data_IF_989593955725
#
_entry.id   IF_989593955725
#
_cell.length_a   1.000
_cell.length_b   1.000
_cell.length_c   1.000
_cell.angle_alpha   90.00
_cell.angle_beta   90.00
_cell.angle_gamma   90.00
#
_symmetry.space_group_name_H-M   'P 1'
#
loop_
_entity.id
_entity.type
_entity.pdbx_description
1 polymer ?
#
# COMPACT_ATOMS: atom_id res chain seq x y z
N UNK A 1 17.78 -37.39 -71.43
CA UNK A 1 17.42 -37.00 -70.14
C UNK A 1 18.17 -36.40 -68.83
N UNK A 2 18.15 -35.26 -68.92
CA UNK A 2 19.32 -34.25 -67.77
C UNK A 2 18.38 -33.40 -67.37
N UNK A 3 18.29 -33.44 -65.74
CA UNK A 3 17.48 -33.43 -64.69
C UNK A 3 18.50 -31.81 -64.18
N UNK A 4 17.70 -30.95 -64.65
CA UNK A 4 18.36 -29.40 -64.17
C UNK A 4 17.40 -28.84 -63.06
N UNK A 5 18.62 -29.18 -61.97
CA UNK A 5 17.99 -28.71 -60.26
C UNK A 5 18.19 -27.49 -60.26
N UNK A 6 17.17 -26.44 -59.84
CA UNK A 6 17.14 -24.87 -60.06
C UNK A 6 17.16 -25.28 -58.40
N UNK A 7 18.13 -24.09 -57.49
CA UNK A 7 18.39 -24.34 -56.08
C UNK A 7 17.13 -22.77 -55.98
N UNK A 8 16.06 -22.93 -55.64
CA UNK A 8 14.91 -21.81 -55.08
C UNK A 8 16.20 -21.19 -53.98
N UNK A 9 16.47 -19.92 -53.84
CA UNK A 9 17.00 -19.25 -52.76
C UNK A 9 15.68 -18.22 -51.73
N UNK A 10 15.50 -19.65 -50.94
CA UNK A 10 14.86 -18.57 -50.16
C UNK A 10 15.31 -17.04 -49.16
N UNK A 11 15.10 -15.72 -49.63
CA UNK A 11 15.39 -15.06 -49.25
C UNK A 11 14.63 -14.71 -47.88
N UNK A 12 15.44 -15.20 -46.25
CA UNK A 12 14.33 -15.05 -45.34
C UNK A 12 15.04 -13.77 -45.04
N UNK A 13 14.10 -12.97 -44.79
CA UNK A 13 14.02 -11.70 -44.66
C UNK A 13 13.65 -11.47 -43.02
N UNK A 14 14.90 -11.64 -42.47
CA UNK A 14 15.02 -11.65 -40.75
C UNK A 14 14.73 -10.25 -40.71
N UNK A 15 13.81 -9.56 -40.53
CA UNK A 15 13.06 -8.31 -40.00
C UNK A 15 13.67 -8.52 -38.03
N UNK A 16 14.97 -8.26 -38.10
CA UNK A 16 15.36 -7.69 -36.26
C UNK A 16 14.32 -6.83 -36.34
N UNK A 17 13.56 -7.03 -35.40
CA UNK A 17 12.68 -6.01 -34.49
C UNK A 17 13.68 -5.53 -33.69
N UNK A 18 13.99 -4.29 -33.62
CA UNK A 18 14.55 -3.48 -33.14
C UNK A 18 14.15 -3.38 -31.85
N UNK A 19 14.77 -3.36 -30.55
CA UNK A 19 13.91 -3.27 -29.42
C UNK A 19 13.96 -1.37 -29.67
N UNK A 20 12.65 -0.96 -29.13
CA UNK A 20 12.35 0.21 -28.89
C UNK A 20 13.19 1.22 -27.90
N UNK A 21 14.02 2.37 -28.21
CA UNK A 21 15.13 3.01 -27.26
C UNK A 21 13.87 3.98 -26.69
N UNK A 22 14.37 4.18 -25.38
CA UNK A 22 13.26 4.95 -24.84
C UNK A 22 14.67 6.05 -23.12
N UNK A 23 14.62 7.33 -23.64
CA UNK A 23 15.70 8.01 -23.35
C UNK A 23 14.80 8.97 -22.06
N UNK A 24 15.42 9.56 -21.03
CA UNK A 24 14.89 10.06 -20.54
C UNK A 24 16.01 11.53 -20.01
N UNK A 25 15.29 12.74 -20.81
CA UNK A 25 15.86 13.77 -20.32
C UNK A 25 15.78 14.98 -20.05
N UNK A 26 16.10 15.67 -19.41
CA UNK A 26 15.46 17.07 -18.71
C UNK A 26 14.05 17.10 -18.73
N UNK A 27 13.45 16.59 -17.96
CA UNK A 27 11.57 15.97 -17.92
C UNK A 27 11.01 15.66 -19.16
N UNK A 28 11.95 15.60 -20.35
CA UNK A 28 11.25 14.69 -21.24
C UNK A 28 11.64 12.97 -21.82
N UNK A 29 10.71 12.52 -21.88
CA UNK A 29 10.47 10.58 -22.76
C UNK A 29 10.59 11.00 -24.51
N UNK A 30 12.10 10.39 -24.44
CA UNK A 30 12.25 10.36 -26.06
C UNK A 30 12.32 9.17 -26.48
N UNK A 31 11.11 8.78 -27.55
CA UNK A 31 11.18 7.21 -27.81
C UNK A 31 11.62 7.35 -29.36
N UNK A 32 12.53 6.67 -29.77
CA UNK A 32 13.63 6.18 -31.17
C UNK A 32 13.90 7.40 -31.21
N UNK A 33 14.29 8.37 -30.23
CA UNK A 33 14.98 9.59 -30.64
C UNK A 33 13.94 10.56 -30.79
N UNK A 34 12.80 10.79 -30.85
CA UNK A 34 11.71 11.54 -31.46
C UNK A 34 10.71 11.89 -29.68
N UNK A 35 10.75 13.87 -29.45
CA UNK A 35 9.83 13.82 -27.71
C UNK A 35 8.70 13.52 -28.23
N UNK A 36 8.05 12.56 -27.06
CA UNK A 36 7.10 11.87 -26.79
C UNK A 36 5.94 12.47 -26.01
N UNK A 37 6.28 12.94 -25.12
CA UNK A 37 5.68 13.50 -23.39
C UNK A 37 6.87 14.18 -22.88
N UNK A 38 6.27 15.38 -22.07
CA UNK A 38 6.90 15.79 -21.06
C UNK A 38 6.25 15.01 -19.51
N UNK A 39 7.30 15.50 -18.88
CA UNK A 39 7.03 15.10 -17.56
C UNK A 39 7.85 16.25 -16.10
N UNK A 40 6.53 16.62 -15.54
CA UNK A 40 7.05 17.23 -14.60
C UNK A 40 7.23 16.22 -13.17
N UNK A 41 8.43 16.42 -12.40
CA UNK A 41 8.80 15.74 -10.88
C UNK A 41 8.88 16.72 -10.06
N UNK A 42 7.36 16.08 -9.02
CA UNK A 42 7.99 16.74 -7.43
C UNK A 42 8.22 16.06 -6.98
N UNK A 43 9.10 16.44 -6.32
CA UNK A 43 9.87 15.77 -5.06
C UNK A 43 9.58 15.38 -3.69
N UNK A 44 9.17 14.29 -2.76
CA UNK A 44 8.69 14.42 -1.91
C UNK A 44 9.67 13.49 -0.69
N UNK A 45 9.34 13.48 0.91
CA UNK A 45 9.80 12.58 1.70
C UNK A 45 11.66 12.87 1.21
N UNK A 46 11.60 14.24 1.36
CA UNK A 46 13.14 15.28 1.08
C UNK A 46 14.18 14.44 -0.67
N UNK A 47 13.29 14.08 -0.87
CA UNK A 47 13.71 13.37 -2.76
C UNK A 47 13.47 11.95 -2.98
N UNK A 48 13.43 10.90 -1.32
CA UNK A 48 13.77 9.72 -1.58
C UNK A 48 12.34 9.11 -2.67
N UNK A 49 11.10 9.56 -2.15
CA UNK A 49 10.16 9.59 -3.56
C UNK A 49 9.65 10.91 -4.32
N UNK A 50 9.15 10.18 -5.49
CA UNK A 50 8.66 11.23 -6.52
C UNK A 50 7.34 11.08 -6.95
N UNK A 51 6.39 12.08 -7.38
CA UNK A 51 5.31 12.10 -8.22
C UNK A 51 5.79 12.32 -8.91
N UNK A 52 5.02 11.86 -10.46
CA UNK A 52 5.07 12.12 -11.61
C UNK A 52 3.88 12.92 -12.52
N UNK A 53 3.78 14.15 -13.59
CA UNK A 53 3.03 14.17 -14.25
C UNK A 53 3.20 14.47 -15.37
N UNK A 54 2.58 13.47 -16.36
CA UNK A 54 2.93 13.48 -17.68
C UNK A 54 1.75 13.95 -18.45
N UNK A 55 2.48 15.05 -19.16
CA UNK A 55 1.82 15.80 -20.80
C UNK A 55 2.21 15.83 -21.75
N UNK A 56 1.17 15.83 -23.14
CA UNK A 56 1.03 16.06 -24.32
C UNK A 56 2.03 17.05 -24.67
N UNK A 57 2.82 16.75 -25.52
CA UNK A 57 3.89 17.98 -26.44
C UNK A 57 2.83 19.44 -26.33
N UNK A 58 1.74 19.82 -26.51
CA UNK A 58 0.81 20.54 -26.47
C UNK A 58 0.91 21.09 -24.52
N UNK A 59 1.17 20.46 -24.08
CA UNK A 59 0.72 20.81 -22.40
C UNK A 59 -0.09 20.14 -21.64
N UNK A 60 -1.42 19.26 -22.62
CA UNK A 60 -2.60 19.00 -21.56
C UNK A 60 -1.64 17.81 -20.75
N UNK A 61 -2.57 17.19 -19.57
CA UNK A 61 -1.90 16.44 -18.43
C UNK A 61 -3.28 15.00 -18.68
N UNK A 62 -1.85 14.14 -18.91
CA UNK A 62 -2.30 13.15 -19.70
C UNK A 62 -2.06 11.90 -18.43
N UNK A 63 -1.32 11.69 -17.44
CA UNK A 63 -1.31 10.62 -16.32
C UNK A 63 -1.13 11.42 -15.34
N UNK A 64 -1.14 10.97 -14.24
CA UNK A 64 -0.45 11.19 -12.54
C UNK A 64 -0.15 9.87 -12.03
N UNK A 65 0.93 9.92 -11.60
CA UNK A 65 1.45 8.83 -11.10
C UNK A 65 2.01 8.94 -9.39
N UNK A 66 1.51 8.37 -8.56
CA UNK A 66 1.88 9.13 -7.34
C UNK A 66 2.30 7.90 -6.44
N UNK A 67 3.38 6.96 -5.40
CA UNK A 67 3.69 6.61 -4.63
C UNK A 67 2.09 5.97 -4.14
N UNK A 68 2.03 4.55 -3.85
CA UNK A 68 0.95 3.87 -3.66
C UNK A 68 1.48 3.19 -2.57
N UNK A 69 1.38 3.69 -1.32
CA UNK A 69 1.41 3.29 -0.08
C UNK A 69 1.19 2.39 0.58
N UNK A 70 -0.13 2.03 0.27
CA UNK A 70 -1.35 1.45 0.45
C UNK A 70 -1.45 -0.11 0.31
N UNK A 71 -0.09 -0.63 -0.49
CA UNK A 71 0.46 -1.67 -0.76
C UNK A 71 1.62 -2.10 0.17
N UNK A 72 1.29 -3.88 0.02
CA UNK A 72 2.05 -4.36 0.75
C UNK A 72 3.63 -4.23 0.35
N UNK A 73 5.09 -3.64 0.43
CA UNK A 73 6.04 -3.92 -0.13
C UNK A 73 6.72 -4.89 0.64
N UNK A 74 7.31 -5.79 -0.35
CA UNK A 74 7.98 -7.15 0.18
C UNK A 74 9.09 -6.38 1.21
N UNK A 75 9.64 -7.19 2.32
CA UNK A 75 10.61 -6.27 3.35
C UNK A 75 12.17 -6.98 2.84
N UNK A 76 11.81 -7.58 2.10
CA UNK A 76 12.97 -8.61 1.20
C UNK A 76 13.43 -7.78 -0.06
N UNK A 77 12.19 -7.04 -0.74
CA UNK A 77 12.28 -6.51 -1.99
C UNK A 77 12.33 -5.04 -2.18
N UNK A 78 13.66 -4.35 -1.85
CA UNK A 78 13.44 -2.82 -2.04
C UNK A 78 13.71 -2.20 -3.85
N UNK A 79 14.00 -3.43 -4.25
CA UNK A 79 14.07 -2.65 -5.80
C UNK A 79 13.38 -1.84 -6.53
N UNK A 80 12.11 -1.34 -5.66
CA UNK A 80 10.89 -0.97 -6.89
C UNK A 80 10.18 -0.17 -5.56
N UNK A 81 9.33 0.62 -6.03
CA UNK A 81 7.78 0.81 -5.25
C UNK A 81 6.90 1.06 -5.67
N UNK A 82 5.76 0.93 -5.39
CA UNK A 82 4.46 0.66 -6.14
C UNK A 82 3.86 2.19 -6.38
N UNK A 83 3.15 2.35 -7.81
CA UNK A 83 2.68 3.77 -8.05
C UNK A 83 1.37 3.73 -8.70
N UNK A 84 0.76 4.12 -8.40
CA UNK A 84 -0.89 4.33 -8.65
C UNK A 84 -0.68 5.46 -9.92
N UNK A 85 -0.95 5.04 -11.03
CA UNK A 85 -1.17 5.74 -12.41
C UNK A 85 -2.97 5.93 -12.40
N UNK A 86 -2.86 7.22 -12.59
CA UNK A 86 -4.42 7.45 -12.85
C UNK A 86 -4.09 8.25 -14.89
N UNK A 87 -4.94 7.49 -15.53
CA UNK A 87 -4.87 8.04 -17.01
C UNK A 87 -6.36 9.00 -17.57
N UNK A 88 -5.57 9.97 -17.24
CA UNK A 88 -7.12 11.26 -17.13
C UNK A 88 -7.79 10.78 -18.15
N UNK A 89 -7.14 10.77 -19.38
CA UNK A 89 -8.41 10.65 -20.69
C UNK A 89 -8.99 9.53 -20.77
N UNK A 90 -8.53 8.50 -20.28
CA UNK A 90 -9.17 6.77 -20.48
C UNK A 90 -9.45 6.44 -19.32
N UNK A 91 -9.66 7.52 -18.02
CA UNK A 91 -10.30 7.31 -16.81
C UNK A 91 -10.28 6.14 -16.34
N UNK A 92 -9.30 5.57 -15.97
CA UNK A 92 -8.63 3.92 -16.14
C UNK A 92 -7.75 4.50 -14.93
N UNK A 93 -7.18 3.07 -14.13
CA UNK A 93 -6.09 3.30 -12.68
C UNK A 93 -5.47 2.13 -12.97
N UNK A 94 -4.15 2.45 -12.64
CA UNK A 94 -3.80 1.12 -12.63
C UNK A 94 -2.10 0.95 -11.51
N UNK A 95 -1.55 -0.17 -10.98
CA UNK A 95 -0.79 0.18 -10.23
C UNK A 95 0.17 -0.42 -10.65
N UNK A 96 1.63 -0.03 -10.50
CA UNK A 96 2.26 -0.37 -11.56
C UNK A 96 4.05 -0.86 -10.52
N UNK A 97 4.79 -1.09 -11.06
CA UNK A 97 6.33 -1.27 -10.15
C UNK A 97 7.30 0.17 -10.97
N UNK A 98 7.56 0.46 -10.23
CA UNK A 98 9.24 1.80 -10.66
C UNK A 98 10.16 1.41 -9.77
N UNK A 99 11.32 1.25 -10.52
CA UNK A 99 12.17 1.27 -9.79
C UNK A 99 12.96 2.10 -8.51
N UNK A 100 13.03 1.71 -7.78
CA UNK A 100 13.24 2.85 -6.21
C UNK A 100 14.21 3.44 -6.37
N UNK A 101 15.48 2.94 -7.13
CA UNK A 101 16.73 3.63 -8.02
C UNK A 101 16.63 3.99 -9.15
N UNK A 102 16.87 5.41 -9.57
CA UNK A 102 16.39 5.60 -10.85
C UNK A 102 15.57 6.18 -11.23
N UNK A 103 13.78 6.12 -10.18
CA UNK A 103 12.70 5.97 -10.66
C UNK A 103 12.41 6.93 -11.92
N UNK A 104 12.78 8.45 -11.74
CA UNK A 104 12.65 9.07 -13.50
C UNK A 104 12.80 8.09 -14.49
N UNK A 105 14.32 7.45 -15.02
CA UNK A 105 14.63 6.51 -16.04
C UNK A 105 13.36 5.78 -15.86
N UNK A 106 13.11 4.69 -15.05
CA UNK A 106 12.22 3.73 -14.83
C UNK A 106 11.19 4.03 -14.99
N UNK A 107 10.33 5.17 -14.74
CA UNK A 107 8.93 5.52 -15.01
C UNK A 107 8.84 5.95 -16.85
N UNK A 108 10.02 6.75 -16.87
CA UNK A 108 10.16 7.16 -18.56
C UNK A 108 9.96 5.91 -19.42
N UNK A 109 11.02 5.15 -19.16
CA UNK A 109 10.63 3.67 -19.93
C UNK A 109 9.74 2.93 -19.58
N UNK A 110 8.97 2.68 -18.61
CA UNK A 110 7.54 2.23 -18.26
C UNK A 110 6.78 3.02 -19.27
N UNK A 111 6.47 4.07 -19.39
CA UNK A 111 5.45 4.95 -19.88
C UNK A 111 5.76 5.24 -22.07
N UNK A 112 7.40 5.35 -22.18
CA UNK A 112 7.49 5.24 -23.33
C UNK A 112 7.64 4.16 -23.81
N UNK A 113 7.60 2.82 -23.24
CA UNK A 113 7.50 1.65 -24.12
C UNK A 113 5.74 1.08 -24.24
N UNK A 114 4.68 1.88 -23.57
CA UNK A 114 3.86 1.53 -23.45
C UNK A 114 3.03 2.07 -24.62
N UNK A 115 3.20 2.81 -25.59
CA UNK A 115 2.49 3.61 -26.78
C UNK A 115 1.11 4.17 -26.75
N UNK A 116 0.64 4.44 -25.47
CA UNK A 116 -0.43 4.43 -25.10
C UNK A 116 -0.81 6.16 -25.34
N UNK A 117 0.31 7.10 -25.69
CA UNK A 117 0.16 8.05 -26.67
C UNK A 117 -0.12 8.25 -27.57
N UNK A 118 -1.49 9.15 -27.86
CA UNK A 118 -1.83 9.92 -29.41
C UNK A 118 -2.32 10.88 -28.82
N UNK A 119 -1.16 12.13 -29.41
CA UNK A 119 -1.31 13.68 -29.76
C UNK A 119 -1.32 13.72 -28.32
N UNK A 120 -2.88 14.37 -27.73
CA UNK A 120 -3.34 15.02 -26.52
C UNK A 120 -4.40 14.21 -25.18
N UNK A 121 -4.38 13.22 -26.22
CA UNK A 121 -4.86 11.68 -25.51
C UNK A 121 -3.74 10.50 -24.79
N UNK A 122 -4.59 10.03 -24.21
CA UNK A 122 -4.30 8.02 -24.53
C UNK A 122 -5.50 7.14 -24.76
N UNK A 123 -4.92 6.32 -25.33
CA UNK A 123 -5.85 5.28 -26.05
C UNK A 123 -6.71 4.17 -25.04
N UNK A 124 -7.47 4.27 -24.73
CA UNK A 124 -8.17 3.44 -23.72
C UNK A 124 -8.06 2.08 -24.11
N UNK A 125 -7.72 1.37 -25.33
CA UNK A 125 -7.56 -0.05 -25.75
C UNK A 125 -6.41 -0.25 -24.87
N UNK A 126 -5.40 0.74 -25.29
CA UNK A 126 -4.04 0.21 -25.82
C UNK A 126 -3.76 0.54 -23.76
N UNK A 127 -4.37 1.59 -23.01
CA UNK A 127 -4.32 1.83 -21.92
C UNK A 127 -4.60 0.60 -21.12
N UNK A 128 -5.45 0.02 -21.13
CA UNK A 128 -6.57 -1.41 -20.58
C UNK A 128 -5.27 -2.76 -20.82
N UNK A 129 -4.73 -3.04 -22.05
CA UNK A 129 -3.79 -3.95 -22.49
C UNK A 129 -2.41 -3.49 -21.68
N UNK A 130 -1.90 -2.09 -21.73
CA UNK A 130 -0.94 -1.76 -20.87
C UNK A 130 -1.02 -1.87 -19.35
N UNK A 131 -1.99 -2.08 -18.50
CA UNK A 131 -2.58 -2.59 -17.51
C UNK A 131 -2.53 -3.97 -17.42
N UNK A 132 -3.37 -4.32 -18.04
CA UNK A 132 -2.64 -6.20 -18.00
C UNK A 132 -1.51 -6.57 -18.20
N UNK A 133 -0.69 -6.16 -19.25
CA UNK A 133 0.47 -6.37 -19.23
C UNK A 133 1.52 -6.60 -18.30
N UNK A 134 1.45 -4.91 -17.86
CA UNK A 134 2.22 -4.45 -16.50
C UNK A 134 2.07 -4.05 -15.25
N UNK A 135 0.61 -4.17 -15.44
CA UNK A 135 0.16 -3.67 -14.15
C UNK A 135 0.20 -5.30 -13.52
N UNK A 136 0.88 -4.19 -11.88
CA UNK A 136 1.26 -5.12 -10.53
C UNK A 136 -0.66 -5.33 -9.79
N UNK A 137 -1.06 -6.47 -9.46
CA UNK A 137 -1.62 -6.78 -8.85
C UNK A 137 -1.34 -7.16 -7.00
N UNK A 138 -0.66 -6.48 -6.14
CA UNK A 138 0.11 -6.74 -5.22
C UNK A 138 -0.98 -6.62 -3.97
N UNK A 139 -0.75 -7.44 -2.65
CA UNK A 139 -1.70 -7.84 -1.85
C UNK A 139 -1.63 -6.12 -0.97
N UNK A 140 -3.14 -5.73 -0.72
CA UNK A 140 -3.35 -4.65 -0.35
C UNK A 140 -3.07 -4.62 0.92
N UNK A 141 -1.86 -3.93 1.81
CA UNK A 141 -1.68 -3.93 3.28
C UNK A 141 -3.00 -3.53 4.51
N UNK A 142 -4.15 -3.71 3.64
CA UNK A 142 -5.44 -2.41 4.19
C UNK A 142 -6.42 -3.11 3.94
N UNK A 143 -6.93 -4.41 4.72
CA UNK A 143 -8.58 -4.19 4.12
C UNK A 143 -9.46 -3.06 4.62
N UNK A 144 -10.32 -2.65 3.91
CA UNK A 144 -11.38 -1.76 4.27
C UNK A 144 -12.56 -2.56 4.86
N UNK A 145 -12.59 -3.78 4.68
CA UNK A 145 -13.88 -4.56 5.79
C UNK A 145 -14.14 -3.91 6.12
N UNK A 146 -16.20 -3.76 6.32
CA UNK A 146 -16.17 -2.94 7.40
C UNK A 146 -16.89 -4.12 8.39
N UNK A 147 -16.28 -4.28 9.35
CA UNK A 147 -16.19 -5.67 10.45
C UNK A 147 -17.94 -4.81 11.53
N UNK A 148 -18.63 -5.33 11.36
CA UNK A 148 -19.72 -5.36 12.20
C UNK A 148 -19.43 -5.19 13.73
N UNK A 149 -19.48 -4.31 14.17
CA UNK A 149 -19.14 -4.15 16.01
C UNK A 149 -20.35 -4.16 17.14
N UNK A 150 -20.55 -4.93 18.40
CA UNK A 150 -22.25 -4.73 18.70
C UNK A 150 -20.98 -4.44 20.23
N UNK A 151 -21.51 -2.87 20.57
CA UNK A 151 -21.44 -2.58 21.71
C UNK A 151 -22.06 -3.59 22.86
N UNK A 152 -22.82 -4.04 22.69
CA UNK A 152 -23.35 -5.51 23.58
C UNK A 152 -23.07 -6.45 23.81
N UNK A 153 -22.17 -7.09 22.67
CA UNK A 153 -21.53 -8.34 22.81
C UNK A 153 -20.10 -8.39 23.36
N UNK A 154 -19.91 -9.60 24.07
CA UNK A 154 -18.78 -9.47 24.84
C UNK A 154 -17.36 -9.88 24.12
N UNK A 155 -16.35 -8.94 24.06
CA UNK A 155 -15.49 -9.17 24.05
C UNK A 155 -14.45 -10.38 24.33
N UNK A 156 -13.66 -10.94 23.37
CA UNK A 156 -12.61 -11.94 23.63
C UNK A 156 -11.72 -11.54 22.81
N UNK A 157 -10.23 -12.05 23.68
CA UNK A 157 -9.17 -11.53 22.82
C UNK A 157 -8.27 -13.11 23.30
N UNK A 158 -7.86 -13.49 21.87
CA UNK A 158 -7.24 -14.87 22.10
C UNK A 158 -5.41 -14.81 22.02
N UNK A 159 -5.03 -15.82 22.11
CA UNK A 159 -3.91 -16.40 22.61
C UNK A 159 -2.43 -15.65 21.31
N UNK A 160 -3.23 -15.53 19.99
CA UNK A 160 -2.84 -15.14 18.25
C UNK A 160 -2.79 -14.02 18.79
N UNK A 161 -3.06 -12.62 19.93
CA UNK A 161 -3.40 -11.25 19.67
C UNK A 161 -4.66 -11.08 19.22
N UNK A 162 -5.12 -11.89 18.50
CA UNK A 162 -6.89 -11.33 18.10
C UNK A 162 -7.68 -10.63 19.10
N UNK A 163 -8.38 -9.56 18.71
CA UNK A 163 -9.76 -9.10 19.36
C UNK A 163 -10.79 -9.95 18.94
N UNK A 164 -11.93 -10.29 19.70
CA UNK A 164 -12.88 -11.07 18.71
C UNK A 164 -14.46 -10.74 19.53
N UNK A 165 -15.49 -10.41 18.56
CA UNK A 165 -16.40 -10.54 18.57
C UNK A 165 -17.61 -11.51 17.99
N UNK A 166 -18.72 -11.96 18.32
CA UNK A 166 -19.49 -12.99 17.63
C UNK A 166 -18.88 -14.26 16.28
N UNK A 167 -17.47 -14.14 16.66
CA UNK A 167 -16.68 -15.15 16.22
C UNK A 167 -16.12 -14.35 14.39
N UNK A 168 -16.38 -13.04 15.15
CA UNK A 168 -15.19 -12.51 14.19
C UNK A 168 -14.35 -11.49 15.10
N UNK A 169 -13.12 -11.68 14.05
CA UNK A 169 -11.94 -10.86 14.40
C UNK A 169 -12.29 -9.19 13.73
N UNK A 170 -12.55 -8.25 15.18
CA UNK A 170 -12.86 -6.97 14.76
C UNK A 170 -11.22 -6.23 14.94
N UNK A 171 -10.21 -6.80 15.26
CA UNK A 171 -9.01 -5.75 15.24
C UNK A 171 -7.85 -6.87 16.38
N UNK A 172 -6.46 -6.56 16.84
CA UNK A 172 -5.55 -7.43 17.31
C UNK A 172 -4.65 -5.84 18.39
N UNK A 173 -4.10 -7.00 19.58
CA UNK A 173 -2.98 -6.02 19.84
C UNK A 173 -1.60 -6.86 20.18
N UNK A 174 -0.55 -5.81 19.82
CA UNK A 174 0.62 -5.90 20.35
C UNK A 174 1.14 -4.96 21.46
N UNK A 175 1.75 -6.23 22.34
CA UNK A 175 3.32 -5.25 22.91
C UNK A 175 3.79 -4.37 22.49
N UNK A 176 4.53 -3.79 23.17
CA UNK A 176 5.67 -2.60 22.53
C UNK A 176 6.52 -2.53 23.64
N UNK A 177 6.65 -2.90 24.84
CA UNK A 177 7.75 -2.96 25.71
C UNK A 177 7.04 -2.59 26.85
N UNK A 178 7.87 -2.78 28.46
CA UNK A 178 7.81 -1.90 29.22
C UNK A 178 8.69 -1.17 30.05
N UNK A 179 8.61 0.10 30.28
CA UNK A 179 9.25 1.24 30.57
C UNK A 179 8.90 1.62 31.95
N UNK A 180 9.86 1.96 32.61
CA UNK A 180 9.25 2.54 34.41
C UNK A 180 8.02 2.05 35.13
N UNK A 181 7.77 0.66 34.97
CA UNK A 181 6.77 0.33 35.59
C UNK A 181 5.13 0.18 34.81
N UNK A 182 5.40 0.89 33.76
CA UNK A 182 4.38 0.80 32.66
C UNK A 182 4.19 0.03 31.39
N UNK A 183 3.61 -1.11 31.01
CA UNK A 183 3.15 -1.85 29.95
C UNK A 183 2.91 -0.68 29.09
N UNK A 184 3.57 -1.14 27.46
CA UNK A 184 2.90 -0.52 26.54
C UNK A 184 2.65 -1.30 25.31
N UNK A 185 1.18 -1.20 24.81
CA UNK A 185 0.36 -1.65 23.80
C UNK A 185 0.10 -0.57 22.75
N UNK A 186 0.14 -1.15 21.23
CA UNK A 186 -1.14 -0.44 20.30
C UNK A 186 -2.00 -1.52 19.82
N UNK A 187 -3.23 -0.99 19.44
CA UNK A 187 -4.42 -1.68 19.07
C UNK A 187 -4.42 -0.99 17.47
N UNK A 188 -4.74 -2.89 16.87
CA UNK A 188 -4.90 -2.29 15.43
C UNK A 188 -6.06 -2.88 15.00
N UNK A 189 -6.50 -2.49 13.95
CA UNK A 189 -7.57 -2.64 13.07
C UNK A 189 -7.21 -4.34 12.39
N UNK A 190 -8.24 -5.18 11.59
CA UNK A 190 -7.65 -6.19 11.53
C UNK A 190 -7.29 -6.11 10.26
N UNK A 191 -7.47 -4.57 9.17
CA UNK A 191 -6.58 -4.13 7.91
C UNK A 191 -4.87 -3.79 9.00
N UNK A 192 -4.42 -4.18 9.92
CA UNK A 192 -3.13 -3.89 10.61
C UNK A 192 -2.96 -2.29 10.79
N UNK A 193 -4.14 -0.86 10.54
CA UNK A 193 -3.86 0.28 11.11
C UNK A 193 -4.18 -0.07 12.48
N UNK A 194 -2.89 0.83 12.93
CA UNK A 194 -2.73 1.22 14.26
C UNK A 194 -3.66 2.18 14.47
N UNK A 195 -4.56 2.07 15.31
CA UNK A 195 -5.87 3.19 15.71
C UNK A 195 -5.71 3.82 17.31
N UNK A 196 -5.09 3.06 17.93
CA UNK A 196 -4.48 3.32 19.65
C UNK A 196 -3.14 2.93 19.79
N UNK A 197 -2.39 4.16 20.83
CA UNK A 197 -1.22 3.36 21.71
C UNK A 197 -1.82 3.69 23.40
N UNK A 198 -1.38 2.75 23.46
CA UNK A 198 -1.98 2.83 24.98
C UNK A 198 -0.71 2.67 26.35
N UNK A 199 -0.95 3.05 27.67
CA UNK A 199 -0.29 2.43 28.72
C UNK A 199 -0.42 3.07 29.85
N UNK A 200 -0.66 1.55 30.88
CA UNK A 200 -0.59 1.27 32.10
C UNK A 200 -0.09 0.83 32.88
N UNK A 201 0.39 1.40 33.77
CA UNK A 201 0.73 0.45 35.16
C UNK A 201 0.01 -0.52 36.42
N UNK A 202 0.72 -1.50 36.64
CA UNK A 202 -0.84 -2.11 37.68
C UNK A 202 -0.74 -3.24 36.74
N UNK A 203 -0.69 -3.73 35.71
CA UNK A 203 -0.93 -4.92 34.81
C UNK A 203 -2.86 -4.94 34.96
N UNK A 204 -2.96 -6.29 35.19
CA UNK A 204 -4.50 -6.47 35.43
C UNK A 204 -5.46 -5.46 35.84
N UNK A 205 -4.91 -4.71 37.54
CA UNK A 205 -5.26 -4.36 38.17
C UNK A 205 -5.19 -3.07 38.09
N UNK A 206 -4.64 -2.82 36.63
CA UNK A 206 -4.54 -0.74 36.29
C UNK A 206 -6.26 -0.24 35.86
N UNK A 207 -6.02 0.90 37.12
CA UNK A 207 -7.15 1.66 37.74
C UNK A 207 -7.29 3.16 36.01
N UNK A 208 -5.98 3.10 35.59
CA UNK A 208 -6.16 4.37 34.92
C UNK A 208 -5.40 3.75 33.70
N UNK A 209 -5.35 4.25 32.43
CA UNK A 209 -4.86 3.97 31.27
C UNK A 209 -4.13 5.24 30.68
N UNK A 210 -3.60 5.59 30.36
CA UNK A 210 -3.01 6.72 28.92
C UNK A 210 -3.09 6.19 27.47
N UNK A 211 -4.24 6.67 27.08
CA UNK A 211 -4.49 6.63 26.04
C UNK A 211 -3.98 7.69 24.48
N UNK A 212 -3.51 7.27 23.63
CA UNK A 212 -3.54 7.96 22.47
C UNK A 212 -4.18 7.40 20.91
N UNK A 213 -5.79 8.05 20.17
CA UNK A 213 -6.22 7.88 19.37
C UNK A 213 -5.64 8.38 17.86
N UNK A 214 -5.55 7.64 17.29
CA UNK A 214 -4.95 8.07 15.58
C UNK A 214 -6.64 8.66 15.01
N UNK A 215 -7.47 8.39 15.32
CA UNK A 215 -8.67 8.86 14.85
C UNK A 215 -8.90 10.46 15.14
N UNK A 216 -8.80 10.97 16.18
CA UNK A 216 -9.11 12.00 17.23
C UNK A 216 -7.46 12.90 17.42
N UNK A 217 -6.32 12.44 17.12
CA UNK A 217 -4.96 12.44 17.36
C UNK A 217 -4.77 13.45 18.75
N UNK A 218 -5.49 12.42 19.53
CA UNK A 218 -5.73 13.43 21.07
C UNK A 218 -4.89 11.68 21.91
N UNK A 219 -4.36 12.43 22.76
CA UNK A 219 -3.81 11.56 24.07
C UNK A 219 -4.50 12.16 25.63
N UNK A 220 -4.77 11.19 26.15
CA UNK A 220 -5.20 11.56 27.44
C UNK A 220 -5.65 10.45 28.38
N UNK A 221 -5.50 10.43 30.18
CA UNK A 221 -6.03 9.03 30.58
C UNK A 221 -7.14 9.34 30.85
N UNK A 222 -7.47 7.89 31.16
CA UNK A 222 -8.76 7.23 31.10
C UNK A 222 -8.71 6.80 32.18
N UNK A 223 -9.88 6.58 33.45
CA UNK A 223 -10.19 5.16 34.36
C UNK A 223 -10.83 4.18 33.74
N UNK A 224 -10.18 3.16 34.45
CA UNK A 224 -10.17 2.11 33.70
C UNK A 224 -10.75 1.19 35.07
N UNK A 225 -12.00 1.30 35.61
CA UNK A 225 -12.55 0.36 37.00
C UNK A 225 -12.69 -0.63 36.78
N UNK A 226 -12.06 -1.23 37.56
CA UNK A 226 -12.30 -3.17 37.74
C UNK A 226 -13.40 -2.79 38.66
N UNK A 227 -14.30 -3.60 37.60
CA UNK A 227 -15.88 -4.43 37.85
C UNK A 227 -15.99 -5.71 38.29
N UNK A 228 -14.66 -6.30 37.72
CA UNK A 228 -15.01 -8.05 37.96
C UNK A 228 -13.68 -8.42 38.64
N UNK A 229 -13.99 -10.09 39.68
CA UNK A 229 -12.91 -10.30 40.10
C UNK A 229 -11.89 -10.99 39.18
N UNK A 230 -10.54 -10.53 38.86
CA UNK A 230 -9.31 -11.60 38.13
C UNK A 230 -9.95 -12.75 38.87
N UNK A 231 -10.21 -14.10 38.23
CA UNK A 231 -10.52 -15.35 39.20
C UNK A 231 -8.78 -15.74 38.44
N UNK A 232 -9.08 -16.25 37.10
CA UNK A 232 -7.19 -16.58 36.81
C UNK A 232 -6.69 -16.13 35.04
N UNK A 233 -5.79 -15.95 35.23
CA UNK A 233 -5.07 -15.15 34.13
C UNK A 233 -4.42 -16.45 32.94
N UNK A 234 -4.68 -16.73 31.73
CA UNK A 234 -4.11 -17.36 30.49
C UNK A 234 -2.98 -16.45 30.62
N UNK A 235 -1.76 -16.88 30.66
CA UNK A 235 -0.35 -16.14 30.25
C UNK A 235 0.11 -16.51 29.43
N UNK A 236 -0.73 -17.77 28.97
CA UNK A 236 -0.44 -18.06 26.99
C UNK A 236 -0.99 -16.66 26.16
N UNK A 237 -2.18 -15.91 26.70
CA UNK A 237 -2.49 -15.04 25.84
C UNK A 237 -1.79 -13.53 25.86
N UNK A 238 -1.80 -13.02 27.29
CA UNK A 238 -0.69 -12.11 27.62
C UNK A 238 -1.25 -11.82 29.32
N UNK A 239 0.24 -11.42 30.07
CA UNK A 239 0.08 -11.06 31.02
C UNK A 239 -0.99 -10.02 31.60
N UNK A 240 -1.38 -8.71 30.68
CA UNK A 240 -2.27 -7.96 31.28
C UNK A 240 -3.93 -8.44 30.26
N UNK A 241 -4.13 -9.77 30.34
CA UNK A 241 -5.34 -9.95 29.59
C UNK A 241 -6.31 -9.38 29.82
N UNK A 242 -6.67 -9.28 31.11
CA UNK A 242 -8.11 -8.75 31.90
C UNK A 242 -8.31 -6.98 31.39
N UNK A 243 -6.90 -6.38 31.63
CA UNK A 243 -6.78 -5.12 31.11
C UNK A 243 -7.20 -5.24 30.28
N UNK A 244 -6.42 -5.33 29.12
CA UNK A 244 -6.51 -5.85 27.68
C UNK A 244 -7.85 -5.69 26.84
N UNK A 245 -8.70 -6.62 27.85
CA UNK A 245 -10.12 -6.83 27.68
C UNK A 245 -10.72 -5.29 27.72
N UNK A 246 -10.47 -4.72 29.14
CA UNK A 246 -11.14 -3.98 29.67
C UNK A 246 -11.02 -2.41 28.37
N UNK A 247 -9.81 -2.93 27.69
CA UNK A 247 -9.34 -1.36 26.58
C UNK A 247 -9.95 -1.68 25.59
N UNK A 248 -9.99 -2.61 25.21
CA UNK A 248 -10.97 -3.16 23.81
C UNK A 248 -11.87 -3.16 23.74
N UNK A 249 -13.26 -3.27 24.88
CA UNK A 249 -14.48 -2.92 25.36
C UNK A 249 -14.78 -1.22 24.96
N UNK A 250 -13.43 -0.27 25.97
CA UNK A 250 -13.74 1.30 25.70
C UNK A 250 -13.45 1.06 24.20
N UNK A 251 -12.49 1.07 23.38
CA UNK A 251 -12.27 1.57 22.14
C UNK A 251 -13.45 1.15 21.01
N UNK A 252 -14.07 -0.30 21.77
CA UNK A 252 -15.38 -0.28 20.83
C UNK A 252 -16.62 0.73 21.52
N UNK A 253 -16.64 0.81 22.76
CA UNK A 253 -17.88 1.79 23.06
C UNK A 253 -17.12 3.44 22.65
N UNK A 254 -16.61 3.91 22.16
CA UNK A 254 -16.37 4.77 21.75
C UNK A 254 -15.63 5.03 20.04
N UNK A 255 -15.99 3.99 19.22
CA UNK A 255 -15.93 4.03 17.98
C UNK A 255 -14.53 4.24 17.65
N UNK A 256 -13.87 3.70 18.22
CA UNK A 256 -12.03 3.62 17.52
C UNK A 256 -11.89 2.29 17.20
N UNK A 257 -12.36 1.19 17.70
CA UNK A 257 -11.89 0.10 17.37
C UNK A 257 -13.48 -0.28 16.89
#
# INVERSE_FOLDING_TARGET
MQKAFLPLVLFFCCTSLSAQDVEYKKGMIIVDGNDYARVEVEKQNFGLTKSFEVFSLSGKKLIIAVVATEFDQDKNDNTYLFYRLSFLTSKQVGIFKVASLGQEKSFAKLIGKSGIIIKDTTNDEKVRDFIAAKGASPRIAIDYSMVPRSRSWPVSINADKTIEQNSKIIGSFKPTGSYNGQDFYEFQLPSGITIAKISFAGGNNAQNMEVFTAKDNNKRIVPMPEKDKIIVADTSIDKNQFMLKRVAKWLIDYQYL
#
